data_IF_668591931461
#
_entry.id   IF_668591931461
#
_cell.length_a   1.000
_cell.length_b   1.000
_cell.length_c   1.000
_cell.angle_alpha   90.00
_cell.angle_beta   90.00
_cell.angle_gamma   90.00
#
_symmetry.space_group_name_H-M   'P 1'
#
loop_
_entity.id
_entity.type
_entity.pdbx_description
1 polymer ?
#
# COMPACT_ATOMS: atom_id res chain seq x y z
N UNK A 1 -0.64 -3.07 0.33
CA UNK A 1 -0.16 -3.85 -0.76
C UNK A 1 -0.84 -4.56 -1.28
N UNK A 2 -0.41 -4.58 -3.17
CA UNK A 2 -1.46 -5.25 -3.72
C UNK A 2 -0.71 -6.90 -3.65
N UNK A 3 -2.25 -7.98 -3.98
CA UNK A 3 -1.24 -9.42 -4.59
C UNK A 3 -0.93 -9.25 -5.15
N UNK A 4 -0.62 -8.51 -6.51
CA UNK A 4 0.35 -8.39 -7.51
C UNK A 4 0.53 -7.17 -7.97
N UNK A 5 2.12 -6.91 -7.92
CA UNK A 5 3.06 -5.76 -8.61
C UNK A 5 3.75 -5.78 -9.58
N UNK A 6 4.15 -5.19 -9.95
CA UNK A 6 5.13 -4.68 -10.19
C UNK A 6 6.56 -4.61 -9.86
N UNK A 7 7.70 -5.38 -10.33
CA UNK A 7 8.90 -5.64 -9.61
C UNK A 7 10.32 -5.78 -10.96
N UNK A 8 10.98 -4.93 -10.97
CA UNK A 8 12.19 -5.39 -11.48
C UNK A 8 11.77 -5.96 -13.25
N UNK A 9 10.99 -5.69 -13.87
CA UNK A 9 10.42 -5.81 -14.99
C UNK A 9 9.45 -7.32 -15.47
N UNK A 10 9.37 -7.43 -13.96
CA UNK A 10 8.34 -8.54 -13.87
C UNK A 10 7.13 -8.62 -13.02
N UNK A 11 6.40 -9.44 -12.35
CA UNK A 11 5.60 -9.53 -11.35
C UNK A 11 5.91 -9.97 -10.05
N UNK A 12 5.80 -9.25 -8.65
CA UNK A 12 6.12 -10.10 -7.54
C UNK A 12 4.45 -10.42 -6.96
N UNK A 13 4.13 -11.78 -6.99
CA UNK A 13 2.86 -12.28 -6.69
C UNK A 13 3.22 -12.53 -5.21
N UNK A 14 2.22 -12.16 -4.23
CA UNK A 14 2.16 -12.26 -3.12
C UNK A 14 0.44 -13.66 -2.63
N UNK A 15 0.77 -14.54 -2.86
CA UNK A 15 -0.35 -15.23 -2.99
C UNK A 15 -0.78 -15.73 -1.52
N UNK A 16 -0.19 -15.96 -0.46
CA UNK A 16 -0.70 -15.68 1.18
C UNK A 16 -0.84 -14.31 1.94
N UNK A 17 -1.07 -13.38 1.04
CA UNK A 17 -1.78 -11.97 1.27
C UNK A 17 -2.82 -11.74 2.47
N UNK A 18 -3.62 -12.42 1.69
CA UNK A 18 -5.18 -12.71 1.92
C UNK A 18 -5.27 -13.92 3.71
N UNK A 19 -3.88 -14.37 3.51
CA UNK A 19 -3.98 -15.58 4.92
C UNK A 19 -3.57 -15.04 5.78
N UNK A 20 -4.17 -15.55 8.08
CA UNK A 20 -3.48 -14.85 8.51
C UNK A 20 -2.52 -15.69 9.07
N UNK A 21 -1.68 -15.23 9.78
CA UNK A 21 -0.64 -16.16 10.29
C UNK A 21 -1.20 -17.33 11.17
N UNK A 22 -1.91 -17.30 11.68
CA UNK A 22 -3.16 -18.77 12.19
C UNK A 22 -3.11 -19.75 11.20
N UNK A 23 -3.49 -19.25 10.46
CA UNK A 23 -4.30 -20.30 9.26
C UNK A 23 -3.17 -20.73 8.76
N UNK A 24 -2.20 -19.74 8.28
CA UNK A 24 -0.64 -20.70 8.20
C UNK A 24 0.00 -21.79 9.00
N UNK A 25 -0.24 -21.15 10.02
CA UNK A 25 0.18 -22.00 11.24
C UNK A 25 -0.40 -23.50 11.34
N UNK A 26 -1.80 -23.69 11.31
CA UNK A 26 -2.61 -24.60 11.53
C UNK A 26 -2.34 -25.47 10.14
N UNK A 27 -2.07 -25.12 8.85
CA UNK A 27 -2.12 -25.52 7.74
C UNK A 27 -0.08 -26.32 8.11
N UNK A 28 0.59 -26.03 8.31
CA UNK A 28 1.81 -25.97 8.38
C UNK A 28 2.16 -27.70 9.34
N UNK A 29 1.03 -27.37 10.47
CA UNK A 29 0.97 -28.55 11.45
C UNK A 29 0.33 -29.80 10.82
N UNK A 30 -0.70 -29.49 10.72
CA UNK A 30 -1.83 -30.41 9.72
C UNK A 30 -0.83 -31.24 8.38
N UNK A 31 -0.04 -30.23 7.86
CA UNK A 31 1.02 -31.28 7.15
C UNK A 31 1.92 -31.69 7.52
N UNK A 32 2.21 -31.68 9.10
CA UNK A 32 3.32 -31.61 9.71
C UNK A 32 4.82 -31.60 9.13
N UNK A 33 4.48 -30.09 8.78
CA UNK A 33 5.71 -29.44 7.90
C UNK A 33 7.09 -28.76 9.36
N UNK A 34 8.16 -28.86 9.39
CA UNK A 34 8.87 -28.53 9.78
C UNK A 34 9.78 -27.23 9.15
N UNK A 35 9.25 -25.93 10.23
CA UNK A 35 10.49 -24.56 9.91
C UNK A 35 11.33 -24.45 10.90
N UNK A 36 12.27 -23.15 10.38
CA UNK A 36 13.31 -22.77 10.99
C UNK A 36 12.67 -21.17 11.56
N UNK A 37 12.89 -20.78 13.03
CA UNK A 37 12.44 -19.54 13.29
C UNK A 37 13.85 -18.79 13.30
N UNK A 38 14.23 -17.90 12.94
CA UNK A 38 14.98 -16.91 12.38
C UNK A 38 15.36 -16.21 14.17
N UNK A 39 16.35 -15.48 14.05
CA UNK A 39 16.27 -15.13 15.38
C UNK A 39 16.06 -13.75 15.47
N UNK A 40 16.23 -12.90 14.30
CA UNK A 40 15.65 -11.55 14.10
C UNK A 40 14.40 -11.25 13.83
N UNK A 41 13.52 -12.55 13.96
CA UNK A 41 11.89 -12.02 14.16
C UNK A 41 11.99 -11.73 16.02
N UNK A 42 12.89 -11.60 16.55
CA UNK A 42 12.89 -11.35 17.96
C UNK A 42 13.24 -9.82 17.88
N UNK A 43 14.00 -9.34 17.33
CA UNK A 43 14.71 -8.37 17.25
C UNK A 43 13.76 -7.11 17.29
N UNK A 44 13.57 -6.38 18.30
CA UNK A 44 12.55 -5.14 18.61
C UNK A 44 13.19 -3.54 17.85
N UNK A 45 14.38 -3.90 17.61
CA UNK A 45 14.96 -2.86 16.88
C UNK A 45 14.51 -2.42 15.58
N UNK A 46 13.92 -3.05 14.97
CA UNK A 46 13.48 -2.81 13.88
C UNK A 46 11.80 -2.10 13.91
N UNK A 47 11.45 -0.93 13.13
CA UNK A 47 9.92 -0.45 13.74
C UNK A 47 8.78 -2.05 13.65
N UNK A 48 9.27 -2.44 12.29
CA UNK A 48 8.54 -4.13 11.59
C UNK A 48 7.98 -4.59 12.80
N UNK A 49 9.19 -5.18 13.59
CA UNK A 49 9.31 -6.51 14.82
C UNK A 49 9.01 -5.25 16.05
N UNK A 50 8.81 -4.55 16.48
CA UNK A 50 7.73 -3.60 17.57
C UNK A 50 7.02 -3.47 17.42
N UNK A 51 6.37 -3.15 15.66
CA UNK A 51 4.99 -3.03 15.87
C UNK A 51 4.16 -4.10 16.06
N UNK A 52 4.68 -5.33 15.37
CA UNK A 52 4.45 -6.61 15.33
C UNK A 52 4.23 -7.47 17.00
N UNK A 53 5.55 -7.03 17.70
CA UNK A 53 5.80 -8.00 19.00
C UNK A 53 5.12 -7.13 20.28
N UNK A 54 4.89 -5.84 20.02
CA UNK A 54 5.04 -5.24 21.27
C UNK A 54 3.31 -4.00 20.67
N UNK A 55 3.19 -3.76 19.61
CA UNK A 55 2.24 -2.83 19.48
C UNK A 55 0.35 -3.58 19.11
N UNK A 56 0.88 -3.92 18.23
CA UNK A 56 -0.29 -4.97 17.51
C UNK A 56 -0.89 -5.77 18.69
N UNK A 57 -0.08 -6.67 19.17
CA UNK A 57 -0.17 -7.53 20.57
C UNK A 57 -1.52 -6.97 21.90
N UNK A 58 -0.90 -5.83 21.74
CA UNK A 58 -0.88 -4.95 23.07
C UNK A 58 -2.72 -4.40 22.54
N UNK A 59 -3.13 -3.94 21.08
CA UNK A 59 -4.19 -3.59 20.30
C UNK A 59 -5.25 -4.71 20.34
N UNK A 60 -4.76 -5.73 19.79
CA UNK A 60 -5.63 -7.26 20.26
C UNK A 60 -6.02 -7.85 21.40
N UNK A 61 -5.53 -7.26 22.60
CA UNK A 61 -6.20 -7.54 23.65
C UNK A 61 -7.27 -6.49 24.59
N UNK A 62 -6.98 -5.51 23.27
CA UNK A 62 -8.48 -4.06 24.22
C UNK A 62 -9.77 -4.79 22.76
N UNK A 63 -9.00 -4.92 21.39
CA UNK A 63 -10.03 -4.97 20.43
C UNK A 63 -8.84 -5.81 19.43
N UNK A 64 -10.18 -7.40 19.64
CA UNK A 64 -9.51 -8.78 19.27
C UNK A 64 -9.56 -8.59 17.67
N UNK A 65 -10.08 -7.53 16.74
CA UNK A 65 -10.30 -7.87 15.48
C UNK A 65 -9.83 -6.53 14.61
N UNK A 66 -8.42 -5.95 15.82
CA UNK A 66 -7.72 -4.79 14.83
C UNK A 66 -7.10 -4.42 13.74
N UNK A 67 -6.38 -6.13 13.39
CA UNK A 67 -5.83 -6.75 12.44
C UNK A 67 -7.01 -6.50 11.28
N UNK A 68 -8.19 -6.74 11.28
CA UNK A 68 -9.02 -7.13 10.62
C UNK A 68 -9.43 -5.84 9.88
N UNK A 69 -9.81 -5.25 11.18
CA UNK A 69 -10.34 -3.55 10.65
C UNK A 69 -9.06 -2.52 9.67
N UNK A 70 -8.52 -2.78 9.89
CA UNK A 70 -6.96 -2.44 9.66
C UNK A 70 -6.85 -2.34 8.37
N UNK A 71 -6.99 -4.01 7.88
CA UNK A 71 -7.08 -4.63 6.46
C UNK A 71 -8.14 -3.63 5.48
N UNK A 72 -9.16 -3.55 6.81
CA UNK A 72 -10.46 -3.05 5.78
C UNK A 72 -10.09 -1.65 5.41
N UNK A 73 -9.95 -1.33 5.89
CA UNK A 73 -9.27 0.24 6.07
C UNK A 73 -8.49 0.46 4.71
N UNK A 74 -7.42 -0.68 4.74
CA UNK A 74 -6.48 -0.22 4.00
C UNK A 74 -7.44 -0.41 2.47
N UNK A 75 -8.16 -1.53 2.59
CA UNK A 75 -8.57 -1.67 0.99
C UNK A 75 -9.70 -0.69 0.89
N UNK A 76 -10.59 -0.45 1.94
CA UNK A 76 -11.46 1.44 1.22
C UNK A 76 -10.08 1.95 1.06
N UNK A 77 -9.27 2.58 1.68
CA UNK A 77 -8.41 3.37 0.74
C UNK A 77 -8.23 3.13 -0.56
N UNK A 78 -7.87 1.96 -0.95
CA UNK A 78 -7.17 1.45 -1.86
C UNK A 78 -8.42 2.14 -2.93
N UNK A 79 -9.94 1.57 -2.77
CA UNK A 79 -10.87 1.15 -3.43
C UNK A 79 -10.81 2.99 -3.68
N UNK A 80 -11.25 3.78 -2.84
CA UNK A 80 -10.68 5.06 -2.74
C UNK A 80 -10.19 5.80 -4.14
N UNK A 81 -9.05 5.32 -4.00
CA UNK A 81 -7.63 5.89 -4.96
C UNK A 81 -7.91 5.28 -6.64
N UNK A 82 -8.69 4.29 -6.25
CA UNK A 82 -8.96 3.40 -7.70
C UNK A 82 -10.13 4.10 -8.82
N UNK A 83 -10.94 4.73 -7.73
CA UNK A 83 -12.36 5.37 -8.09
C UNK A 83 -11.85 6.69 -8.94
N UNK A 84 -10.47 7.58 -7.71
CA UNK A 84 -9.94 8.56 -8.45
C UNK A 84 -9.45 8.58 -9.43
N UNK A 85 -8.92 6.83 -9.64
CA UNK A 85 -7.91 7.14 -10.96
C UNK A 85 -8.78 7.15 -12.11
N UNK A 86 -9.57 6.56 -11.82
CA UNK A 86 -10.99 6.51 -13.16
C UNK A 86 -11.83 7.97 -13.10
N UNK A 87 -12.15 8.59 -12.32
CA UNK A 87 -12.35 10.16 -11.86
C UNK A 87 -11.51 11.29 -13.00
N UNK A 88 -10.46 11.21 -13.10
CA UNK A 88 -9.38 11.77 -12.65
C UNK A 88 -8.61 11.44 -14.57
N UNK A 89 -8.99 10.63 -15.11
CA UNK A 89 -8.37 10.01 -16.30
C UNK A 89 -8.39 10.94 -17.54
N UNK A 90 -9.67 11.70 -17.59
CA UNK A 90 -9.54 12.82 -18.70
C UNK A 90 -8.92 14.37 -18.08
N UNK A 91 -8.66 14.32 -16.83
CA UNK A 91 -7.63 15.25 -16.38
C UNK A 91 -6.58 15.35 -16.57
N UNK A 92 -5.85 13.75 -16.31
CA UNK A 92 -4.81 13.69 -16.09
C UNK A 92 -4.70 13.55 -18.03
N UNK A 93 -4.94 12.82 -18.83
CA UNK A 93 -4.89 12.92 -20.59
C UNK A 93 -4.65 14.33 -20.81
N UNK A 94 -5.47 15.64 -20.41
CA UNK A 94 -5.97 16.70 -20.68
C UNK A 94 -4.61 17.45 -20.28
N UNK A 95 -3.97 17.19 -18.93
CA UNK A 95 -2.70 17.70 -18.90
C UNK A 95 -1.62 17.04 -19.06
N UNK A 96 -1.79 15.97 -19.32
CA UNK A 96 -0.40 15.32 -19.73
C UNK A 96 0.24 15.29 -21.34
N UNK A 97 1.06 16.12 -21.75
CA UNK A 97 1.88 16.01 -23.03
C UNK A 97 2.27 14.74 -23.55
N UNK A 98 2.72 14.64 -25.13
CA UNK A 98 2.87 13.55 -25.31
C UNK A 98 4.10 13.11 -24.84
N UNK A 99 4.98 14.06 -24.75
CA UNK A 99 6.45 14.17 -24.34
C UNK A 99 6.85 13.52 -22.65
N UNK A 100 5.62 13.10 -21.67
CA UNK A 100 5.61 12.78 -20.54
C UNK A 100 5.63 14.18 -19.86
N UNK A 101 5.64 15.18 -19.81
CA UNK A 101 5.50 16.53 -19.21
C UNK A 101 3.86 16.83 -18.37
N UNK A 102 3.68 17.84 -17.53
CA UNK A 102 2.82 18.29 -17.14
C UNK A 102 2.62 19.27 -17.05
N UNK A 103 1.50 19.34 -17.99
CA UNK A 103 0.80 21.04 -18.31
C UNK A 103 0.62 21.75 -16.97
N UNK A 104 1.18 23.07 -16.75
CA UNK A 104 0.75 24.13 -15.83
C UNK A 104 -0.77 24.59 -16.03
N UNK A 105 -0.84 25.31 -17.13
CA UNK A 105 -1.90 26.12 -17.61
C UNK A 105 -3.19 25.27 -16.94
N UNK A 106 -3.79 24.36 -17.81
CA UNK A 106 -4.96 23.32 -17.55
C UNK A 106 -5.23 23.45 -15.50
N UNK A 107 -4.35 23.30 -15.17
CA UNK A 107 -4.06 23.46 -13.40
C UNK A 107 -4.54 24.13 -12.87
N UNK A 108 -4.45 25.88 -13.43
CA UNK A 108 -4.53 26.74 -12.52
C UNK A 108 -5.83 26.95 -11.92
N UNK A 109 -7.02 26.38 -12.48
CA UNK A 109 -8.35 26.76 -12.73
C UNK A 109 -8.56 25.36 -11.77
N UNK A 110 -7.77 24.43 -10.75
CA UNK A 110 -8.45 23.61 -10.48
C UNK A 110 -8.00 23.90 -8.81
N UNK A 111 -8.93 22.92 -7.56
CA UNK A 111 -8.60 22.89 -6.56
C UNK A 111 -7.04 22.47 -5.94
N UNK A 112 -6.62 22.55 -4.74
CA UNK A 112 -5.52 21.81 -4.74
C UNK A 112 -5.49 20.63 -4.48
N UNK A 113 -6.85 20.13 -3.93
CA UNK A 113 -6.89 18.65 -3.83
C UNK A 113 -6.86 17.90 -5.27
N UNK A 114 -7.68 18.68 -6.79
CA UNK A 114 -7.06 17.99 -7.51
C UNK A 114 -5.85 18.05 -8.48
N UNK A 115 -5.18 19.06 -8.29
CA UNK A 115 -3.77 19.38 -8.23
C UNK A 115 -3.05 18.53 -7.84
N UNK A 116 -3.06 18.04 -6.44
CA UNK A 116 -2.68 17.45 -5.49
C UNK A 116 -2.65 15.90 -6.44
N UNK A 117 -3.57 15.32 -6.71
CA UNK A 117 -4.26 14.13 -7.32
C UNK A 117 -3.61 13.97 -8.22
N UNK A 118 -3.80 15.18 -9.38
CA UNK A 118 -3.20 15.00 -10.96
C UNK A 118 -1.80 14.61 -10.91
N UNK A 119 -1.27 15.63 -9.78
CA UNK A 119 0.42 15.72 -9.36
C UNK A 119 1.14 14.10 -9.38
N UNK A 120 0.27 13.55 -8.29
CA UNK A 120 0.73 11.91 -7.93
C UNK A 120 0.17 10.80 -9.11
N UNK A 121 -0.89 11.12 -9.44
CA UNK A 121 -1.23 10.15 -10.97
C UNK A 121 -0.21 10.16 -11.51
N UNK A 122 0.71 11.82 -12.08
CA UNK A 122 1.75 12.02 -13.18
C UNK A 122 2.93 11.12 -12.69
N UNK A 123 3.22 11.30 -11.41
CA UNK A 123 4.29 10.60 -10.46
C UNK A 123 4.33 9.49 -10.61
N UNK A 124 3.16 8.61 -10.36
CA UNK A 124 3.19 6.96 -10.57
C UNK A 124 3.31 6.50 -12.10
N UNK A 125 2.64 7.02 -12.67
CA UNK A 125 3.55 6.74 -14.46
C UNK A 125 4.67 7.11 -14.79
N UNK A 126 5.47 7.74 -13.89
CA UNK A 126 6.85 7.49 -14.16
C UNK A 126 7.56 7.10 -13.43
N UNK A 127 6.78 6.64 -12.74
CA UNK A 127 7.75 5.41 -11.82
C UNK A 127 8.01 6.61 -10.39
N UNK A 128 8.29 7.52 -10.21
CA UNK A 128 9.20 8.47 -9.69
C UNK A 128 8.72 8.05 -8.20
N UNK A 129 9.35 8.78 -7.33
CA UNK A 129 8.85 8.51 -5.94
C UNK A 129 8.08 9.88 -5.02
N UNK A 130 6.96 8.85 -4.27
CA UNK A 130 5.89 9.84 -4.45
C UNK A 130 6.33 11.00 -3.12
N UNK A 131 5.76 12.02 -3.60
CA UNK A 131 6.44 13.22 -2.50
C UNK A 131 5.30 12.97 -1.35
N UNK A 132 6.57 12.85 -0.20
CA UNK A 132 6.05 12.73 1.31
C UNK A 132 5.23 14.56 1.71
N UNK A 133 4.29 14.03 2.52
CA UNK A 133 3.44 15.34 2.48
C UNK A 133 4.33 16.40 3.27
N UNK A 134 5.46 16.39 3.42
CA UNK A 134 6.46 17.10 4.72
C UNK A 134 6.80 18.28 4.21
N UNK A 135 6.54 18.84 2.79
CA UNK A 135 6.50 20.36 2.41
C UNK A 135 5.89 20.38 1.20
N UNK A 136 4.95 21.26 0.95
CA UNK A 136 4.43 22.83 0.36
C UNK A 136 4.94 23.20 0.44
#
# INVERSE_FOLDING_TARGET
>A
MAEVSEFAGTRLIRPLLARTRGELVQWARQYDLRWIEDESNQDDSYDRNFLRLRVVPLLQQRWPHFAEATARSAALCAEQESLLDELLADDLAHCQSPQGTLQIVPMLAMSDARRAAIIRRWLAGQNAPMPSATRW
#
